data_IF_428737984499
#
_entry.id   IF_428737984499
#
_cell.length_a   1.000
_cell.length_b   1.000
_cell.length_c   1.000
_cell.angle_alpha   90.00
_cell.angle_beta   90.00
_cell.angle_gamma   90.00
#
_symmetry.space_group_name_H-M   'P 1'
#
loop_
_entity.id
_entity.type
_entity.pdbx_description
1 polymer ?
#
# COMPACT_ATOMS: atom_id res chain seq x y z
N UNK A 1 -10.80 20.27 24.43
CA UNK A 1 -9.83 19.32 24.79
C UNK A 1 -9.25 19.49 23.30
N UNK A 2 -7.62 19.14 23.37
CA UNK A 2 -6.96 18.84 22.18
C UNK A 2 -6.51 17.64 22.03
N UNK A 3 -6.43 17.18 20.96
CA UNK A 3 -5.63 15.72 20.47
C UNK A 3 -4.25 15.46 20.91
N UNK A 4 -3.69 14.39 21.55
CA UNK A 4 -2.56 14.17 22.09
C UNK A 4 -1.44 14.26 20.95
N UNK A 5 0.14 14.51 21.16
CA UNK A 5 1.02 15.28 20.45
C UNK A 5 1.12 13.57 19.58
N UNK A 6 1.03 12.77 20.43
CA UNK A 6 1.41 10.98 19.32
C UNK A 6 0.24 11.16 18.32
N UNK A 7 -1.18 11.78 18.58
CA UNK A 7 -2.26 11.41 17.67
C UNK A 7 -2.22 12.36 16.77
N UNK A 8 -2.03 13.58 16.92
CA UNK A 8 -1.68 14.50 15.77
C UNK A 8 -0.63 14.26 15.21
N UNK A 9 0.29 13.43 15.45
CA UNK A 9 1.02 12.77 14.49
C UNK A 9 1.03 11.70 13.32
N UNK A 10 0.03 11.01 14.01
CA UNK A 10 -0.82 10.09 13.44
C UNK A 10 -1.29 10.39 12.05
N UNK A 11 -2.16 11.49 12.46
CA UNK A 11 -2.89 12.16 12.00
C UNK A 11 -2.46 12.61 10.54
N UNK A 12 -1.25 13.41 11.04
CA UNK A 12 -0.69 13.97 10.06
C UNK A 12 -0.06 12.73 8.87
N UNK A 13 0.61 11.88 9.32
CA UNK A 13 1.24 10.99 8.75
C UNK A 13 0.06 9.99 7.83
N UNK A 14 -1.42 10.16 8.11
CA UNK A 14 -2.00 9.39 7.79
C UNK A 14 -2.56 9.78 6.56
N UNK A 15 -2.73 11.18 6.67
CA UNK A 15 -3.19 12.78 5.78
C UNK A 15 -2.31 12.88 4.22
N UNK A 16 -0.71 12.42 4.48
CA UNK A 16 0.05 11.95 3.86
C UNK A 16 -0.33 10.56 2.78
N UNK A 17 -0.77 10.05 3.58
CA UNK A 17 -1.31 8.37 2.68
C UNK A 17 -2.61 8.08 2.79
N UNK A 18 -3.42 8.74 2.15
CA UNK A 18 -4.58 8.60 2.85
C UNK A 18 -5.33 7.29 2.10
N UNK A 19 -5.43 6.87 1.05
CA UNK A 19 -5.38 5.40 0.59
C UNK A 19 -4.81 4.19 0.84
N UNK A 20 -4.04 4.43 1.96
CA UNK A 20 -2.84 3.21 2.86
C UNK A 20 -3.97 3.18 3.78
N UNK A 21 -3.81 1.92 4.53
CA UNK A 21 -4.31 1.82 5.73
C UNK A 21 -2.69 1.70 6.38
N UNK A 22 -2.65 2.34 7.71
CA UNK A 22 -1.34 2.79 8.32
C UNK A 22 -1.08 2.31 9.44
N UNK A 23 0.03 1.79 9.15
CA UNK A 23 0.76 0.48 10.27
C UNK A 23 1.79 1.29 10.93
N UNK A 24 0.94 2.10 12.19
CA UNK A 24 1.97 3.09 13.15
C UNK A 24 2.61 2.64 14.37
N UNK A 25 3.89 2.42 14.47
CA UNK A 25 4.87 1.83 15.15
C UNK A 25 4.59 2.01 16.94
N UNK A 26 4.03 1.25 18.02
CA UNK A 26 4.27 2.23 19.34
C UNK A 26 4.64 0.61 20.33
N UNK A 27 6.48 0.54 20.42
CA UNK A 27 6.66 -0.09 20.71
C UNK A 27 6.89 -1.19 20.34
N UNK A 28 5.91 -2.47 20.70
CA UNK A 28 6.59 -3.63 20.10
C UNK A 28 5.02 -4.00 19.31
N UNK A 29 4.03 -3.11 19.45
CA UNK A 29 3.02 -3.09 18.05
C UNK A 29 3.23 -2.14 17.48
N UNK A 30 2.62 -2.45 16.15
CA UNK A 30 1.55 -1.54 14.78
C UNK A 30 0.15 -1.27 15.56
N UNK A 31 0.04 -0.85 15.89
CA UNK A 31 -1.38 0.06 16.10
C UNK A 31 -2.11 0.84 15.30
N UNK A 32 -3.28 0.76 14.76
CA UNK A 32 -3.85 1.78 13.90
C UNK A 32 -5.37 2.04 14.88
N UNK A 33 -5.12 3.14 14.26
CA UNK A 33 -6.35 4.21 14.80
C UNK A 33 -7.51 4.62 14.04
N UNK A 34 -8.45 4.97 14.55
CA UNK A 34 -10.09 5.43 13.51
C UNK A 34 -10.52 4.38 12.70
N UNK A 35 -11.02 5.09 11.65
CA UNK A 35 -11.11 3.83 10.23
C UNK A 35 -10.27 2.80 9.87
N UNK A 36 -8.88 2.84 9.74
CA UNK A 36 -7.88 2.35 9.76
C UNK A 36 -8.23 0.93 10.68
N UNK A 37 -8.42 1.89 12.05
CA UNK A 37 -8.66 0.30 13.21
C UNK A 37 -9.75 -0.73 12.70
N UNK A 38 -10.90 -0.08 12.65
CA UNK A 38 -12.61 -0.47 12.27
C UNK A 38 -12.40 -1.60 11.01
N UNK A 39 -11.47 -1.10 9.85
CA UNK A 39 -11.43 -2.19 8.41
C UNK A 39 -10.23 -2.70 9.15
N UNK A 40 -9.18 -2.86 9.57
CA UNK A 40 -7.84 -4.03 9.86
C UNK A 40 -8.91 -5.01 10.71
N UNK A 41 -9.55 -4.48 12.11
CA UNK A 41 -10.19 -5.20 12.95
C UNK A 41 -11.29 -6.00 12.16
N UNK A 42 -11.60 -5.79 11.27
CA UNK A 42 -13.18 -6.78 10.65
C UNK A 42 -12.38 -7.66 9.24
N UNK A 43 -11.42 -6.68 8.53
CA UNK A 43 -10.34 -7.47 8.01
C UNK A 43 -9.49 -8.66 8.46
N UNK A 44 -9.07 -8.60 9.79
CA UNK A 44 -8.09 -9.44 10.12
C UNK A 44 -8.93 -10.36 11.49
N UNK A 45 -10.05 -10.22 11.08
CA UNK A 45 -10.69 -10.24 13.33
C UNK A 45 -9.93 -10.05 14.40
N UNK A 46 -9.41 -9.11 14.42
CA UNK A 46 -8.78 -8.29 15.69
C UNK A 46 -9.61 -7.98 16.48
N UNK A 47 -9.68 -8.19 17.65
CA UNK A 47 -10.37 -7.25 18.76
C UNK A 47 -10.20 -5.30 18.67
N UNK A 48 -11.20 -4.67 18.39
CA UNK A 48 -11.39 -3.61 18.47
C UNK A 48 -11.72 -3.05 20.18
N UNK A 49 -10.94 -2.19 19.98
CA UNK A 49 -10.49 -0.99 21.49
C UNK A 49 -10.40 -0.31 21.31
N UNK A 50 -10.80 0.99 22.27
CA UNK A 50 -9.92 2.05 22.46
C UNK A 50 -8.79 2.54 22.89
N UNK A 51 -8.56 4.05 22.62
CA UNK A 51 -7.23 4.35 23.01
C UNK A 51 -7.20 5.98 23.29
N UNK A 52 -6.83 6.46 24.38
CA UNK A 52 -7.00 8.10 25.17
C UNK A 52 -6.11 8.64 23.90
N UNK A 53 -6.86 9.80 22.91
CA UNK A 53 -6.65 10.48 22.24
C UNK A 53 -6.35 11.99 22.86
N UNK A 54 -6.54 11.93 23.98
CA UNK A 54 -6.71 13.52 24.29
C UNK A 54 -8.42 13.99 24.27
N UNK A 55 -9.14 13.58 23.32
CA UNK A 55 -10.59 13.69 23.74
C UNK A 55 -11.28 12.77 24.67
N UNK A 56 -12.64 13.23 24.66
CA UNK A 56 -13.65 12.51 25.37
C UNK A 56 -14.00 11.01 25.10
N UNK A 57 -14.03 11.28 23.82
CA UNK A 57 -14.28 9.57 23.40
C UNK A 57 -12.55 9.34 23.21
N UNK A 58 -12.66 8.19 23.37
CA UNK A 58 -11.36 6.91 22.73
C UNK A 58 -11.59 6.75 21.52
N UNK A 59 -10.22 6.81 21.17
CA UNK A 59 -10.18 6.72 19.42
C UNK A 59 -10.13 4.99 18.97
N UNK A 60 -11.01 4.63 18.58
CA UNK A 60 -11.03 3.58 18.14
C UNK A 60 -9.59 2.82 17.82
N UNK A 61 -9.29 1.59 17.93
CA UNK A 61 -7.82 1.13 18.33
C UNK A 61 -7.76 -0.58 17.67
N UNK A 62 -7.00 -1.01 17.24
CA UNK A 62 -6.22 -2.04 17.26
C UNK A 62 -4.82 -2.17 16.59
N UNK A 63 -4.90 -3.57 17.21
CA UNK A 63 -3.01 -3.65 16.96
C UNK A 63 -2.73 -4.71 17.12
N UNK A 64 -1.16 -5.18 15.87
CA UNK A 64 -0.63 -6.81 15.55
C UNK A 64 0.58 -6.28 16.77
N UNK A 65 1.57 -7.49 16.78
CA UNK A 65 2.87 -7.62 17.48
C UNK A 65 3.44 -7.81 16.23
N UNK A 66 4.93 -6.37 16.09
CA UNK A 66 5.30 -6.07 15.44
C UNK A 66 6.35 -6.94 14.39
N UNK A 67 6.45 -8.34 15.26
CA UNK A 67 7.45 -9.41 14.60
C UNK A 67 6.42 -10.18 13.96
N UNK A 68 5.23 -10.18 14.50
CA UNK A 68 4.06 -11.03 13.64
C UNK A 68 3.40 -10.26 12.12
N UNK A 69 4.26 -8.89 11.51
CA UNK A 69 3.40 -8.13 10.84
C UNK A 69 3.05 -8.77 9.55
N UNK A 70 4.10 -9.85 9.10
CA UNK A 70 4.30 -10.04 7.87
C UNK A 70 2.65 -11.04 7.23
N UNK A 71 2.29 -11.76 8.14
CA UNK A 71 1.43 -12.73 8.06
C UNK A 71 -0.24 -11.51 8.04
N UNK A 72 -0.30 -10.54 8.73
CA UNK A 72 -0.95 -9.90 8.48
C UNK A 72 -1.25 -8.91 7.34
N UNK A 73 0.18 -8.68 7.14
CA UNK A 73 0.42 -8.01 5.67
C UNK A 73 -0.22 -8.75 4.36
N UNK A 74 -0.01 -9.82 4.48
CA UNK A 74 -0.15 -10.81 3.13
C UNK A 74 -1.74 -11.02 3.25
N UNK A 75 -2.77 -11.07 4.40
CA UNK A 75 -4.23 -11.00 4.37
C UNK A 75 -4.92 -10.03 3.87
N UNK A 76 -4.45 -8.94 4.45
CA UNK A 76 -4.83 -7.28 3.65
C UNK A 76 -4.20 -7.15 2.51
N UNK A 77 -3.13 -6.82 2.00
CA UNK A 77 -2.97 -7.21 0.39
C UNK A 77 -3.72 -7.85 -0.46
N UNK A 78 -3.75 -9.25 0.16
CA UNK A 78 -4.19 -10.38 -1.06
C UNK A 78 -6.11 -9.31 -1.17
N UNK A 79 -6.17 -8.62 -0.54
CA UNK A 79 -7.67 -8.46 -0.64
C UNK A 79 -7.74 -7.29 -1.28
N UNK A 80 -6.43 -6.57 -1.73
CA UNK A 80 -6.27 -5.26 -2.20
C UNK A 80 -6.08 -4.04 -1.70
N UNK A 81 -5.84 -4.00 -0.23
CA UNK A 81 -5.41 -2.99 0.60
C UNK A 81 -4.03 -2.70 0.19
N UNK A 82 -3.57 -1.10 0.45
CA UNK A 82 -2.56 -1.13 0.53
C UNK A 82 -1.93 -0.14 1.70
N UNK A 83 -0.87 -0.94 2.57
CA UNK A 83 -0.21 -0.98 3.49
C UNK A 83 0.95 -0.03 3.91
N UNK A 84 0.80 1.53 4.14
CA UNK A 84 1.73 1.86 5.36
C UNK A 84 2.36 1.84 6.23
N UNK A 85 3.47 1.67 6.31
CA UNK A 85 4.29 1.02 7.76
C UNK A 85 4.99 2.14 7.95
N UNK A 86 5.02 2.67 9.02
CA UNK A 86 5.43 3.63 9.66
C UNK A 86 5.96 3.36 10.99
N UNK A 87 7.67 3.66 11.15
CA UNK A 87 8.67 2.97 11.99
C UNK A 87 9.03 4.23 12.58
N UNK A 88 9.42 3.96 14.52
CA UNK A 88 10.02 4.72 15.10
C UNK A 88 11.62 5.15 14.40
N UNK A 89 11.90 6.65 14.47
CA UNK A 89 13.16 6.83 13.83
C UNK A 89 14.35 6.92 14.32
N UNK A 90 13.96 6.53 16.20
CA UNK A 90 15.02 6.66 16.88
C UNK A 90 14.40 5.89 18.31
N UNK A 91 15.62 5.63 18.78
CA UNK A 91 15.28 4.59 20.17
C UNK A 91 14.45 5.38 21.30
N UNK A 92 13.40 5.41 21.57
CA UNK A 92 12.18 5.42 22.96
C UNK A 92 12.87 6.25 24.09
N UNK A 93 14.07 5.34 24.06
CA UNK A 93 14.71 5.44 25.63
C UNK A 93 15.79 6.35 25.66
N UNK A 94 16.14 7.17 24.19
CA UNK A 94 17.04 8.10 24.04
C UNK A 94 16.27 9.31 23.74
N UNK A 95 14.74 9.60 23.38
CA UNK A 95 13.98 10.49 22.77
C UNK A 95 13.98 11.33 23.93
N UNK A 96 13.97 12.54 23.43
CA UNK A 96 13.73 13.96 24.69
C UNK A 96 12.44 14.46 24.38
N UNK A 97 11.00 13.34 24.10
CA UNK A 97 10.08 14.14 23.93
C UNK A 97 9.15 12.69 23.22
N UNK A 98 8.17 13.82 21.76
CA UNK A 98 7.44 12.23 21.25
C UNK A 98 8.88 11.69 20.25
N UNK A 99 8.50 10.51 20.12
CA UNK A 99 9.76 9.79 19.02
C UNK A 99 9.22 10.35 17.88
N UNK A 100 9.67 10.50 16.79
CA UNK A 100 9.66 10.70 15.52
C UNK A 100 9.03 9.38 14.77
N UNK A 101 8.59 9.54 13.75
CA UNK A 101 8.04 8.25 13.31
C UNK A 101 8.09 8.09 11.41
N UNK A 102 8.18 8.11 10.52
CA UNK A 102 8.07 7.93 8.99
C UNK A 102 7.58 6.79 8.63
N UNK A 103 6.90 7.12 7.19
CA UNK A 103 6.82 5.90 6.48
C UNK A 103 7.37 5.36 5.78
N UNK A 104 8.01 3.99 6.31
CA UNK A 104 9.57 3.29 5.45
C UNK A 104 9.08 2.62 4.45
N UNK A 105 8.05 1.93 4.22
CA UNK A 105 7.42 1.13 3.34
C UNK A 105 5.73 1.00 2.89
N UNK A 106 5.90 1.13 2.12
CA UNK A 106 4.28 1.03 1.27
C UNK A 106 4.20 -0.25 0.76
N UNK A 107 3.40 -1.54 1.25
CA UNK A 107 2.80 -2.32 0.96
C UNK A 107 2.11 -2.64 0.22
N UNK A 108 1.78 -3.55 -1.18
CA UNK A 108 0.89 -3.11 -2.03
C UNK A 108 0.78 -4.88 -2.95
N UNK A 109 0.02 -5.08 -3.57
CA UNK A 109 -0.51 -6.48 -4.39
C UNK A 109 0.95 -6.97 -4.88
N UNK A 110 1.09 -6.16 -5.88
CA UNK A 110 2.29 -5.98 -6.55
C UNK A 110 3.75 -6.02 -6.31
N UNK A 111 3.82 -5.24 -4.93
CA UNK A 111 4.79 -5.22 -4.00
C UNK A 111 5.32 -5.99 -2.68
N UNK A 112 4.78 -7.21 -2.39
CA UNK A 112 4.83 -8.10 -1.65
C UNK A 112 6.53 -8.86 -2.15
N UNK A 113 6.92 -9.08 -1.01
CA UNK A 113 7.99 -9.86 -1.50
C UNK A 113 8.45 -10.90 0.10
N UNK A 114 7.78 -11.37 0.71
CA UNK A 114 7.53 -12.05 1.73
C UNK A 114 7.27 -13.47 1.09
N UNK A 115 7.96 -14.64 1.53
CA UNK A 115 7.92 -16.14 0.83
C UNK A 115 6.79 -16.32 1.46
N UNK A 116 6.30 -16.34 2.43
CA UNK A 116 4.87 -16.97 3.22
C UNK A 116 3.88 -16.25 2.27
N UNK A 117 4.07 -14.91 1.78
CA UNK A 117 2.41 -14.45 0.63
C UNK A 117 2.67 -14.95 -0.38
N UNK A 118 4.13 -15.06 -1.49
CA UNK A 118 4.51 -15.38 -2.59
C UNK A 118 3.75 -17.00 -2.64
N UNK A 119 3.08 -17.33 -3.96
CA UNK A 119 3.14 -18.82 -3.98
C UNK A 119 4.49 -19.35 -4.61
N UNK A 120 4.98 -19.96 -4.11
CA UNK A 120 6.00 -21.33 -4.91
C UNK A 120 5.47 -21.32 -6.51
N UNK A 121 4.53 -21.38 -7.07
CA UNK A 121 4.66 -21.66 -8.40
C UNK A 121 3.78 -20.45 -9.07
N UNK A 122 3.85 -19.87 -8.62
CA UNK A 122 3.42 -18.51 -9.67
C UNK A 122 4.05 -16.88 -8.95
N UNK A 123 4.45 -16.74 -10.20
CA UNK A 123 5.22 -15.08 -10.30
C UNK A 123 3.79 -14.29 -9.69
N UNK A 124 4.17 -13.13 -9.21
CA UNK A 124 3.93 -11.43 -8.30
C UNK A 124 4.21 -10.61 -9.43
N UNK A 125 3.19 -10.65 -10.63
CA UNK A 125 3.56 -9.53 -11.53
C UNK A 125 3.01 -7.89 -10.83
N UNK A 126 3.87 -6.83 -11.12
CA UNK A 126 3.66 -5.52 -10.80
C UNK A 126 3.86 -5.33 -12.40
N UNK A 127 2.82 -4.51 -13.03
CA UNK A 127 2.46 -3.84 -14.69
C UNK A 127 2.42 -2.74 -14.54
N UNK A 128 3.30 -2.23 -14.83
CA UNK A 128 3.28 -0.48 -15.37
C UNK A 128 2.56 -0.31 -16.90
N UNK A 129 1.69 0.56 -17.12
CA UNK A 129 0.65 0.88 -18.26
C UNK A 129 0.77 2.58 -18.40
N UNK A 130 1.21 3.20 -19.34
CA UNK A 130 1.58 3.87 -19.75
C UNK A 130 0.16 4.48 -21.03
N UNK A 131 -0.42 5.42 -21.12
CA UNK A 131 -1.42 5.50 -22.55
C UNK A 131 -0.97 6.98 -22.84
N UNK A 132 0.05 6.91 -24.11
CA UNK A 132 0.56 8.34 -24.52
C UNK A 132 0.18 7.96 -26.03
N UNK A 133 -0.31 8.96 -26.62
CA UNK A 133 -0.16 9.22 -28.28
C UNK A 133 -1.02 8.13 -28.98
N UNK A 134 -2.17 7.64 -28.49
CA UNK A 134 -3.10 6.64 -28.68
C UNK A 134 -2.21 5.30 -28.82
N UNK A 135 -1.39 5.09 -27.89
CA UNK A 135 -0.28 4.02 -27.75
C UNK A 135 -0.32 3.66 -26.33
N UNK A 136 -0.40 2.03 -26.16
CA UNK A 136 0.43 1.90 -24.95
C UNK A 136 1.77 0.94 -24.73
N UNK A 137 2.43 1.88 -23.86
CA UNK A 137 3.47 1.16 -23.14
C UNK A 137 3.17 0.48 -22.02
N UNK A 138 4.06 -0.64 -21.71
CA UNK A 138 3.91 -1.52 -21.17
C UNK A 138 5.13 -2.17 -20.46
N UNK A 139 5.32 -2.16 -19.27
CA UNK A 139 6.30 -2.59 -18.19
C UNK A 139 5.93 -3.60 -17.48
N UNK A 140 5.78 -4.85 -17.14
CA UNK A 140 5.80 -5.86 -16.22
C UNK A 140 6.90 -6.30 -15.13
N UNK A 141 7.48 -6.60 -14.09
CA UNK A 141 7.83 -6.72 -13.17
C UNK A 141 7.94 -7.35 -12.19
N UNK A 142 8.75 -8.88 -11.93
CA UNK A 142 8.22 -9.42 -10.71
C UNK A 142 9.68 -9.13 -9.21
N UNK A 143 9.07 -8.34 -8.87
CA UNK A 143 9.88 -8.04 -7.74
C UNK A 143 11.05 -9.22 -6.82
N UNK A 144 10.34 -10.18 -7.28
CA UNK A 144 10.80 -11.59 -6.22
C UNK A 144 11.85 -12.27 -7.06
N UNK A 145 11.80 -12.33 -7.92
CA UNK A 145 12.57 -13.12 -9.20
C UNK A 145 13.59 -11.68 -9.98
N UNK A 146 13.29 -10.99 -9.56
CA UNK A 146 13.77 -9.82 -10.95
C UNK A 146 13.45 -9.78 -12.23
N UNK A 147 12.61 -10.75 -13.08
CA UNK A 147 12.13 -10.91 -14.02
C UNK A 147 11.32 -9.77 -14.38
N UNK A 148 11.91 -9.15 -15.95
CA UNK A 148 11.04 -7.65 -15.98
C UNK A 148 10.97 -7.67 -17.52
N UNK A 149 9.78 -7.38 -18.06
CA UNK A 149 9.23 -7.22 -19.42
C UNK A 149 8.97 -5.97 -20.01
N UNK A 150 9.34 -5.37 -21.13
CA UNK A 150 8.77 -4.48 -21.76
C UNK A 150 8.37 -4.55 -22.94
N UNK A 151 7.34 -3.92 -23.51
CA UNK A 151 6.28 -3.80 -24.70
C UNK A 151 5.72 -2.53 -24.82
N UNK A 152 5.11 -2.26 -26.11
CA UNK A 152 4.46 -1.42 -26.92
C UNK A 152 3.36 -2.42 -27.63
N UNK A 153 2.02 -1.86 -27.51
CA UNK A 153 0.97 -1.76 -28.36
C UNK A 153 0.14 -1.02 -28.52
N UNK A 154 -0.65 -0.72 -29.84
CA UNK A 154 -1.33 0.18 -30.26
C UNK A 154 -3.29 -0.17 -30.21
N UNK A 155 -3.05 -1.10 -29.88
CA UNK A 155 -4.96 -1.61 -30.02
C UNK A 155 -4.74 -1.92 -28.38
N UNK A 156 -6.53 -2.06 -28.15
CA UNK A 156 -6.80 -2.32 -26.80
C UNK A 156 -6.83 -3.87 -26.13
N UNK A 157 -6.98 -4.26 -27.35
CA UNK A 157 -7.35 -5.96 -27.52
C UNK A 157 -5.78 -6.67 -27.12
N UNK A 158 -4.66 -5.76 -27.76
CA UNK A 158 -3.50 -6.33 -27.45
C UNK A 158 -3.18 -6.09 -26.19
N UNK A 159 -3.18 -5.02 -25.39
CA UNK A 159 -3.15 -4.67 -24.00
C UNK A 159 -4.03 -5.83 -23.37
N UNK A 160 -4.87 -6.11 -23.72
CA UNK A 160 -5.89 -6.63 -23.05
C UNK A 160 -4.78 -8.45 -22.96
N UNK A 161 -4.89 -8.72 -23.97
CA UNK A 161 -3.61 -9.77 -24.55
C UNK A 161 -2.84 -9.82 -23.65
N UNK A 162 -2.02 -8.99 -23.48
CA UNK A 162 -0.43 -8.38 -22.26
C UNK A 162 -1.06 -8.93 -20.84
N UNK A 163 -2.31 -8.30 -20.54
CA UNK A 163 -2.52 -8.20 -19.13
C UNK A 163 -3.03 -9.82 -19.05
N UNK A 164 -3.71 -10.65 -19.38
CA UNK A 164 -4.13 -11.44 -19.42
C UNK A 164 -2.83 -12.67 -19.37
N UNK A 165 -2.04 -12.26 -20.28
CA UNK A 165 -0.63 -13.01 -20.32
C UNK A 165 0.14 -13.21 -19.10
N UNK A 166 0.17 -11.99 -18.34
CA UNK A 166 1.11 -11.54 -16.98
C UNK A 166 0.06 -12.24 -15.70
N UNK A 167 -1.29 -11.73 -15.93
CA UNK A 167 -2.23 -11.40 -14.81
C UNK A 167 -2.10 -11.01 -13.21
N UNK A 168 -1.34 -9.71 -13.57
CA UNK A 168 -0.40 -9.31 -12.60
C UNK A 168 -1.58 -8.84 -11.28
N UNK A 169 -0.54 -8.72 -10.23
CA UNK A 169 -1.24 -9.04 -8.71
C UNK A 169 -2.02 -7.44 -8.72
N UNK A 170 -1.04 -6.54 -9.43
CA UNK A 170 -1.12 -4.68 -9.14
C UNK A 170 -1.03 -4.46 -10.39
N UNK A 171 -1.88 -2.72 -11.22
CA UNK A 171 -1.24 -2.17 -12.53
C UNK A 171 -1.21 -0.92 -11.56
N UNK A 172 0.23 0.06 -12.15
CA UNK A 172 0.05 1.07 -12.02
C UNK A 172 -0.19 1.75 -13.18
N UNK A 173 -0.99 2.86 -13.17
CA UNK A 173 -0.62 3.66 -14.58
C UNK A 173 -0.64 4.88 -14.41
N UNK A 174 -0.80 6.02 -15.26
CA UNK A 174 -0.69 7.17 -15.80
C UNK A 174 -1.99 7.66 -15.67
N UNK A 175 -2.56 9.19 -15.27
CA UNK A 175 -3.74 9.36 -15.14
C UNK A 175 -4.93 9.16 -16.58
N UNK A 176 -3.95 9.81 -17.83
CA UNK A 176 -4.20 9.42 -19.23
C UNK A 176 -5.12 8.04 -19.80
N UNK A 177 -4.48 7.05 -18.84
CA UNK A 177 -5.03 5.60 -18.88
C UNK A 177 -5.99 5.37 -17.67
N UNK A 178 -5.63 6.22 -16.89
CA UNK A 178 -6.88 5.79 -15.77
C UNK A 178 -8.14 6.62 -16.45
N UNK A 179 -8.07 7.58 -17.26
CA UNK A 179 -9.21 8.27 -17.41
C UNK A 179 -9.96 7.29 -19.10
N UNK A 180 -9.19 6.92 -19.17
CA UNK A 180 -9.98 6.29 -20.91
C UNK A 180 -10.38 5.15 -20.53
N UNK A 181 -11.43 4.95 -19.72
CA UNK A 181 -12.14 4.00 -19.24
C UNK A 181 -11.86 2.54 -19.85
N UNK A 182 -10.81 2.19 -20.31
CA UNK A 182 -10.32 1.12 -20.66
C UNK A 182 -10.35 0.21 -19.20
N UNK A 183 -11.56 -0.78 -18.99
CA UNK A 183 -11.06 -2.11 -18.26
C UNK A 183 -10.94 -2.06 -17.11
N UNK A 184 -12.26 -3.01 -16.24
CA UNK A 184 -12.06 -3.23 -15.18
C UNK A 184 -11.84 -4.61 -15.27
N UNK A 185 -10.14 -5.19 -14.85
CA UNK A 185 -9.42 -6.49 -15.26
C UNK A 185 -9.56 -6.89 -14.32
N UNK A 186 -9.93 -6.79 -12.37
CA UNK A 186 -10.37 -7.53 -11.56
C UNK A 186 -9.40 -7.74 -10.63
N UNK A 187 -8.26 -6.37 -11.27
CA UNK A 187 -6.77 -6.07 -10.54
C UNK A 187 -6.99 -4.87 -9.82
N UNK A 188 -5.90 -4.73 -8.41
CA UNK A 188 -5.48 -3.08 -8.18
C UNK A 188 -5.48 -2.60 -9.24
N UNK A 189 -5.87 -1.19 -9.48
CA UNK A 189 -5.14 -0.52 -10.25
C UNK A 189 -5.30 0.89 -9.71
N UNK A 190 -3.44 1.47 -9.48
CA UNK A 190 -3.61 2.34 -9.11
C UNK A 190 -3.36 3.56 -9.70
N UNK A 191 -3.54 4.96 -10.07
CA UNK A 191 -2.90 6.08 -10.77
C UNK A 191 -2.20 7.13 -10.40
N UNK A 192 -1.20 7.12 -10.93
CA UNK A 192 0.62 7.49 -10.29
C UNK A 192 0.25 8.97 -10.85
N UNK A 193 0.55 10.26 -10.13
CA UNK A 193 0.89 11.59 -10.37
C UNK A 193 1.49 11.63 -11.87
N UNK A 194 1.55 12.36 -12.75
CA UNK A 194 2.22 12.96 -14.01
C UNK A 194 3.79 12.69 -13.90
N UNK A 195 4.11 13.55 -12.86
CA UNK A 195 6.07 12.92 -12.46
C UNK A 195 6.47 11.97 -12.47
N UNK A 196 5.67 10.91 -12.32
CA UNK A 196 6.47 9.40 -12.21
C UNK A 196 6.52 8.97 -13.49
N UNK A 197 6.22 9.65 -14.73
CA UNK A 197 5.99 9.34 -16.13
C UNK A 197 6.72 10.41 -17.04
N UNK A 198 6.95 11.45 -16.44
CA UNK A 198 8.06 12.57 -17.12
C UNK A 198 9.52 11.93 -17.67
N UNK A 199 9.03 12.29 -18.87
CA UNK A 199 10.54 12.26 -20.12
C UNK A 199 11.88 12.77 -18.85
N UNK A 200 12.61 12.63 -18.62
CA UNK A 200 14.01 13.04 -18.06
C UNK A 200 14.72 13.16 -19.90
N UNK A 201 14.76 14.42 -20.02
CA UNK A 201 15.43 15.63 -21.36
C UNK A 201 16.97 15.06 -20.74
#
# INVERSE_FOLDING_TARGET
MALSPMMTQYLETKKENPDCLLFYRLGDFYEMFFEDAKIVSQELELTLTGKDCGLEERAPMCGVPYHAVEGYLTRLVSKGYKVAIAEQMEDPKLAKGLVKREVVRIVTPGTITSESALSIDKNNYLMGIVYLFDRFGIATVDISTGDFYVTEVNETRELLDEVHRFAPAEIICNPSFSMSGIGDFGVTISSLDHQYFNEVE
#
